data_IF_950368103347
#
_entry.id   IF_950368103347
#
_cell.length_a   1.000
_cell.length_b   1.000
_cell.length_c   1.000
_cell.angle_alpha   90.00
_cell.angle_beta   90.00
_cell.angle_gamma   90.00
#
_symmetry.space_group_name_H-M   'P 1'
#
loop_
_entity.id
_entity.type
_entity.pdbx_description
1 polymer ?
#
# COMPACT_ATOMS: atom_id res chain seq x y z
N UNK A 1 33.46 -21.05 -3.27
CA UNK A 1 32.82 -21.07 -4.58
C UNK A 1 32.32 -20.25 -5.68
N UNK A 2 32.31 -19.93 -7.04
CA UNK A 2 32.34 -18.96 -7.32
C UNK A 2 30.68 -19.11 -8.10
N UNK A 3 30.19 -17.80 -8.22
CA UNK A 3 28.31 -17.58 -8.55
C UNK A 3 28.02 -18.42 -9.22
N UNK A 4 28.82 -19.05 -10.54
CA UNK A 4 27.84 -19.79 -11.51
C UNK A 4 28.15 -21.72 -10.47
N UNK A 5 28.68 -21.96 -10.04
CA UNK A 5 28.71 -23.12 -9.00
C UNK A 5 27.73 -23.08 -8.26
N UNK A 6 27.32 -21.75 -7.46
CA UNK A 6 26.35 -21.49 -6.14
C UNK A 6 25.01 -21.75 -7.11
N UNK A 7 24.84 -20.90 -8.64
CA UNK A 7 23.40 -21.16 -8.86
C UNK A 7 23.10 -22.52 -9.64
N UNK A 8 24.09 -22.87 -9.87
CA UNK A 8 23.87 -24.72 -10.07
C UNK A 8 23.04 -25.68 -9.06
N UNK A 9 24.02 -25.38 -7.84
CA UNK A 9 23.49 -26.07 -6.49
C UNK A 9 22.28 -25.17 -6.11
N UNK A 10 22.01 -23.90 -6.09
CA UNK A 10 20.33 -23.33 -5.58
C UNK A 10 19.40 -23.43 -6.60
N UNK A 11 19.70 -23.11 -7.61
CA UNK A 11 18.80 -23.10 -8.93
C UNK A 11 18.55 -21.15 -9.05
N UNK A 12 18.84 -20.82 -8.07
CA UNK A 12 18.47 -19.47 -8.33
C UNK A 12 19.71 -18.40 -9.51
N UNK A 13 19.05 -17.34 -10.18
CA UNK A 13 19.36 -16.49 -10.79
C UNK A 13 20.93 -16.06 -10.36
N UNK A 14 21.89 -15.36 -11.24
CA UNK A 14 22.64 -14.47 -10.77
C UNK A 14 22.04 -13.01 -10.37
N UNK A 15 21.25 -12.97 -10.49
CA UNK A 15 20.02 -11.13 -10.36
C UNK A 15 19.76 -11.61 -8.71
N UNK A 16 18.94 -12.98 -9.05
CA UNK A 16 18.46 -13.25 -7.44
C UNK A 16 19.59 -13.00 -5.91
N UNK A 17 21.26 -14.59 -6.54
CA UNK A 17 21.77 -14.02 -5.46
C UNK A 17 22.31 -12.53 -5.36
N UNK A 18 22.76 -11.75 -6.16
CA UNK A 18 22.89 -10.13 -5.57
C UNK A 18 22.01 -9.16 -5.18
N UNK A 19 20.50 -9.65 -5.33
CA UNK A 19 19.62 -8.83 -4.52
C UNK A 19 19.71 -9.03 -3.29
N UNK A 20 19.60 -10.89 -3.10
CA UNK A 20 19.71 -11.02 -1.34
C UNK A 20 21.09 -10.62 -0.91
N UNK A 21 22.10 -10.64 -1.44
CA UNK A 21 23.52 -9.65 -0.83
C UNK A 21 23.09 -8.08 -0.93
N UNK A 22 22.19 -7.68 -1.42
CA UNK A 22 21.71 -6.11 -1.63
C UNK A 22 21.08 -5.95 -0.33
N UNK A 23 20.03 -6.80 -0.05
CA UNK A 23 19.05 -6.65 1.21
C UNK A 23 19.98 -7.38 2.27
N UNK A 24 20.88 -7.66 2.25
CA UNK A 24 21.87 -7.86 3.52
C UNK A 24 21.77 -9.74 3.58
N UNK A 25 21.09 -10.16 3.28
CA UNK A 25 21.05 -11.96 3.50
C UNK A 25 21.86 -12.47 3.82
N UNK A 26 22.99 -11.95 2.76
CA UNK A 26 24.00 -12.85 2.64
C UNK A 26 25.25 -11.85 2.49
N UNK A 27 26.43 -11.99 3.46
CA UNK A 27 27.95 -11.60 3.14
C UNK A 27 29.26 -11.99 2.71
N UNK A 28 29.01 -12.30 1.42
CA UNK A 28 30.07 -13.48 0.61
C UNK A 28 31.35 -12.63 0.88
N UNK A 29 32.55 -13.75 0.98
CA UNK A 29 33.81 -13.26 1.88
C UNK A 29 34.02 -12.29 -0.22
N UNK A 30 35.10 -11.32 -0.32
CA UNK A 30 35.71 -11.17 -1.38
C UNK A 30 36.89 -11.00 -1.32
N UNK A 31 37.47 -11.46 -2.14
CA UNK A 31 38.90 -11.67 -2.39
C UNK A 31 39.63 -10.78 -2.64
N UNK A 32 40.89 -10.55 -2.11
CA UNK A 32 41.54 -9.56 -2.20
C UNK A 32 42.34 -8.47 -2.91
N UNK A 33 42.33 -9.68 -3.47
CA UNK A 33 43.72 -10.04 -4.63
C UNK A 33 42.79 -9.09 -6.05
N UNK A 34 41.58 -9.48 -6.37
CA UNK A 34 40.84 -9.18 -7.43
C UNK A 34 39.55 -9.23 -7.45
N UNK A 35 38.82 -9.00 -6.27
CA UNK A 35 37.57 -8.47 -6.17
C UNK A 35 36.54 -9.61 -6.35
N UNK A 36 36.94 -10.42 -6.61
CA UNK A 36 35.82 -11.94 -7.24
C UNK A 36 35.01 -12.31 -5.83
N UNK A 37 33.92 -12.39 -5.27
CA UNK A 37 33.39 -12.85 -4.81
C UNK A 37 33.23 -14.51 -4.72
N UNK A 38 33.39 -14.66 -3.29
CA UNK A 38 33.50 -16.20 -2.84
C UNK A 38 32.52 -16.55 -1.80
N UNK A 39 31.67 -17.90 -2.19
CA UNK A 39 30.60 -18.04 -1.65
C UNK A 39 30.74 -19.22 -0.70
N UNK A 40 30.78 -19.28 0.11
CA UNK A 40 30.98 -20.52 1.42
C UNK A 40 29.41 -21.64 1.25
N UNK A 41 30.18 -23.31 1.59
CA UNK A 41 28.73 -23.86 1.45
C UNK A 41 27.52 -23.13 2.87
N UNK A 42 28.22 -22.74 3.82
CA UNK A 42 26.99 -21.72 4.71
C UNK A 42 26.18 -20.72 3.53
N UNK A 43 26.61 -19.83 2.54
CA UNK A 43 26.46 -19.16 2.15
C UNK A 43 24.94 -20.20 1.26
N UNK A 44 25.59 -21.04 0.76
CA UNK A 44 24.50 -22.34 -0.11
C UNK A 44 23.32 -22.22 0.44
N UNK A 45 23.58 -22.58 1.88
CA UNK A 45 22.56 -23.38 2.57
C UNK A 45 21.35 -22.44 2.95
N UNK A 46 21.83 -20.73 3.29
CA UNK A 46 21.76 -19.67 3.26
C UNK A 46 20.09 -19.59 2.12
N UNK A 47 21.22 -19.16 0.95
CA UNK A 47 20.34 -18.99 0.00
C UNK A 47 19.16 -20.17 -0.71
N UNK A 48 19.51 -22.00 -0.12
CA UNK A 48 18.52 -22.87 0.07
C UNK A 48 17.44 -22.47 0.87
N UNK A 49 17.25 -22.11 2.26
CA UNK A 49 16.41 -21.55 3.08
C UNK A 49 15.66 -20.28 2.46
N UNK A 50 16.02 -19.24 2.31
CA UNK A 50 15.70 -18.19 1.66
C UNK A 50 14.83 -18.99 0.25
N UNK A 51 15.37 -19.17 -0.41
CA UNK A 51 14.55 -20.00 -1.86
C UNK A 51 13.39 -20.70 -1.19
N UNK A 52 13.15 -21.47 -0.58
CA UNK A 52 12.31 -22.51 0.15
C UNK A 52 11.02 -21.43 0.68
N UNK A 53 11.60 -20.50 1.33
CA UNK A 53 10.59 -19.68 2.35
C UNK A 53 10.01 -18.64 1.44
N UNK A 54 10.50 -18.43 0.50
CA UNK A 54 10.27 -17.71 -0.88
C UNK A 54 9.13 -18.00 -1.55
N UNK A 55 9.06 -19.72 -1.83
CA UNK A 55 8.52 -20.61 -2.53
C UNK A 55 7.27 -20.78 -1.68
N UNK A 56 7.27 -20.18 -0.33
CA UNK A 56 6.23 -20.55 0.63
C UNK A 56 5.39 -19.21 0.32
N UNK A 57 6.05 -18.28 -0.26
CA UNK A 57 5.53 -16.83 -0.14
C UNK A 57 5.62 -16.05 1.13
N UNK A 58 6.86 -16.51 1.90
CA UNK A 58 7.18 -15.32 3.24
C UNK A 58 7.74 -14.52 2.31
N UNK A 59 7.11 -13.46 2.76
CA UNK A 59 8.16 -11.55 2.23
C UNK A 59 9.47 -12.00 2.64
N UNK A 60 10.45 -11.14 1.99
CA UNK A 60 12.37 -10.73 2.01
C UNK A 60 12.63 -10.57 3.54
N UNK A 61 11.66 -9.28 4.17
CA UNK A 61 11.72 -8.79 5.45
C UNK A 61 11.43 -9.63 6.71
N UNK A 62 10.17 -10.55 6.44
CA UNK A 62 10.03 -11.85 7.20
C UNK A 62 11.49 -12.79 7.32
N UNK A 63 11.69 -12.72 6.28
CA UNK A 63 13.56 -14.30 5.94
C UNK A 63 14.32 -13.18 6.28
N UNK A 64 14.74 -11.93 6.51
CA UNK A 64 15.53 -11.20 7.18
C UNK A 64 15.69 -11.60 8.69
N UNK A 65 14.17 -11.44 9.38
CA UNK A 65 14.16 -11.67 10.87
C UNK A 65 14.01 -12.86 11.30
N UNK A 66 14.23 -14.16 10.59
CA UNK A 66 14.74 -15.75 10.42
C UNK A 66 15.89 -15.24 10.70
N UNK A 67 16.70 -15.29 9.76
CA UNK A 67 18.06 -14.87 9.44
C UNK A 67 19.20 -14.39 10.25
N UNK A 68 18.30 -13.23 10.98
CA UNK A 68 18.80 -12.57 12.19
C UNK A 68 18.79 -13.00 13.47
N UNK A 69 17.62 -14.13 13.73
CA UNK A 69 17.08 -14.73 14.86
C UNK A 69 16.40 -13.39 15.46
N UNK A 70 15.72 -12.67 15.08
CA UNK A 70 14.66 -11.97 15.24
C UNK A 70 13.35 -12.41 15.64
N UNK A 71 13.20 -13.52 14.77
CA UNK A 71 12.13 -14.39 14.74
C UNK A 71 12.47 -15.83 14.55
N UNK A 72 11.70 -16.39 15.39
CA UNK A 72 11.14 -18.13 15.29
C UNK A 72 11.08 -18.22 13.46
N UNK A 73 11.88 -19.20 12.84
CA UNK A 73 10.59 -20.08 11.52
C UNK A 73 9.70 -20.75 11.91
N UNK A 74 9.52 -21.26 12.81
CA UNK A 74 8.17 -21.70 13.14
C UNK A 74 7.02 -20.79 13.62
N UNK A 75 7.42 -19.63 14.10
CA UNK A 75 6.15 -18.24 14.48
C UNK A 75 6.23 -17.84 12.99
N UNK A 76 6.92 -17.66 11.98
CA UNK A 76 6.94 -17.12 10.49
C UNK A 76 5.94 -18.31 9.90
N UNK A 77 6.37 -19.79 9.59
CA UNK A 77 5.53 -20.57 9.26
C UNK A 77 4.34 -20.81 9.88
N UNK A 78 4.14 -20.65 11.15
CA UNK A 78 2.39 -20.83 11.94
C UNK A 78 1.78 -19.41 10.87
N UNK A 79 2.53 -18.74 10.78
CA UNK A 79 1.10 -17.03 10.54
C UNK A 79 1.35 -17.15 9.33
N UNK A 80 2.18 -17.95 8.44
CA UNK A 80 1.91 -18.52 6.85
C UNK A 80 0.93 -18.88 7.10
N UNK A 81 0.82 -20.31 7.27
CA UNK A 81 -0.28 -21.34 7.26
C UNK A 81 -1.74 -20.79 7.76
N UNK A 82 -1.60 -19.52 8.68
CA UNK A 82 -2.67 -19.23 9.11
C UNK A 82 -3.09 -18.26 7.95
N UNK A 83 -2.32 -17.71 7.29
CA UNK A 83 -2.90 -16.70 6.15
C UNK A 83 -3.10 -17.64 4.72
N UNK A 84 -2.72 -18.78 4.28
CA UNK A 84 -2.76 -19.64 3.65
C UNK A 84 -4.70 -20.31 3.91
N UNK A 85 -4.50 -20.72 5.02
CA UNK A 85 -6.01 -21.37 6.08
C UNK A 85 -6.90 -20.19 5.39
N UNK A 86 -7.15 -19.01 5.75
CA UNK A 86 -7.86 -17.88 5.77
C UNK A 86 -8.64 -17.42 4.34
N UNK A 87 -7.34 -17.58 3.50
CA UNK A 87 -7.56 -17.86 2.06
C UNK A 87 -8.26 -18.94 1.39
N UNK A 88 -8.08 -19.84 1.46
CA UNK A 88 -8.25 -21.29 1.45
C UNK A 88 -10.23 -21.11 1.81
N UNK A 89 -10.58 -20.84 3.13
CA UNK A 89 -11.83 -20.58 3.85
C UNK A 89 -12.77 -19.63 2.98
N UNK A 90 -12.07 -18.66 1.90
CA UNK A 90 -12.22 -17.13 1.18
C UNK A 90 -12.57 -17.73 0.19
N UNK A 91 -12.12 -18.92 -0.36
CA UNK A 91 -12.24 -19.26 -1.64
C UNK A 91 -12.72 -20.19 -1.86
N UNK A 92 -13.30 -21.28 -1.10
CA UNK A 92 -14.33 -21.69 -0.32
C UNK A 92 -15.74 -21.46 0.09
N UNK A 93 -16.01 -20.23 0.69
CA UNK A 93 -16.98 -19.68 0.18
C UNK A 93 -17.58 -19.04 -1.07
N UNK A 94 -16.50 -18.09 -1.27
CA UNK A 94 -16.67 -17.53 -3.31
C UNK A 94 -17.24 -18.90 -4.04
N UNK A 95 -16.60 -20.20 -3.59
CA UNK A 95 -16.91 -21.32 -4.45
C UNK A 95 -18.43 -21.27 -3.94
N UNK A 96 -18.79 -21.74 -3.23
CA UNK A 96 -20.05 -21.97 -2.25
C UNK A 96 -21.11 -20.85 -2.90
N UNK A 97 -20.76 -19.57 -3.11
CA UNK A 97 -21.37 -18.84 -3.43
C UNK A 97 -21.93 -18.71 -4.95
N UNK A 98 -20.81 -18.84 -5.51
CA UNK A 98 -21.00 -19.00 -7.32
C UNK A 98 -21.93 -20.25 -7.07
N UNK A 99 -21.62 -21.62 -6.77
CA UNK A 99 -22.45 -22.89 -6.91
C UNK A 99 -23.87 -22.90 -6.55
N UNK A 100 -24.12 -22.12 -5.63
CA UNK A 100 -25.71 -21.80 -4.85
C UNK A 100 -26.29 -20.84 -6.74
N UNK A 101 -25.49 -20.03 -6.49
CA UNK A 101 -26.09 -18.95 -7.81
C UNK A 101 -26.64 -20.09 -9.04
N UNK A 102 -25.32 -20.84 -9.61
CA UNK A 102 -25.49 -21.54 -10.66
C UNK A 102 -26.56 -22.84 -10.46
N UNK A 103 -26.42 -23.39 -9.45
CA UNK A 103 -27.73 -24.78 -8.81
C UNK A 103 -29.06 -23.65 -8.78
N UNK A 104 -29.01 -22.62 -8.01
CA UNK A 104 -30.65 -21.81 -8.17
C UNK A 104 -31.45 -21.89 -9.49
N UNK A 105 -31.38 -22.11 -10.80
CA UNK A 105 -31.76 -22.73 -11.58
C UNK A 105 -31.17 -22.85 -13.00
N UNK A 106 -30.98 -24.17 -13.55
CA UNK A 106 -30.25 -24.95 -14.20
C UNK A 106 -31.21 -24.44 -16.15
N UNK A 107 -31.93 -23.51 -15.95
CA UNK A 107 -32.63 -23.14 -16.70
C UNK A 107 -32.62 -21.99 -17.18
N UNK A 108 -32.32 -20.68 -16.27
CA UNK A 108 -32.49 -19.49 -16.13
C UNK A 108 -31.47 -18.14 -15.42
N UNK A 109 -30.87 -17.57 -16.45
CA UNK A 109 -30.06 -16.68 -15.55
C UNK A 109 -30.48 -16.17 -14.30
N UNK A 110 -29.41 -15.84 -13.17
CA UNK A 110 -30.05 -15.40 -12.21
C UNK A 110 -30.76 -14.04 -12.36
N UNK A 111 -31.88 -13.73 -11.89
CA UNK A 111 -32.68 -12.34 -12.46
C UNK A 111 -32.20 -11.40 -11.01
N UNK A 112 -31.70 -10.42 -11.65
CA UNK A 112 -31.62 -8.96 -10.27
C UNK A 112 -31.94 -9.09 -9.49
N UNK A 113 -33.32 -9.49 -8.85
CA UNK A 113 -33.92 -9.74 -7.73
C UNK A 113 -32.66 -10.57 -6.59
N UNK A 114 -32.57 -12.14 -7.32
CA UNK A 114 -32.23 -12.85 -6.44
C UNK A 114 -30.81 -12.62 -6.10
N UNK A 115 -30.09 -11.96 -6.81
CA UNK A 115 -28.99 -11.17 -6.40
C UNK A 115 -29.00 -9.99 -5.31
N UNK A 116 -30.11 -9.55 -5.92
CA UNK A 116 -30.27 -8.03 -4.72
C UNK A 116 -30.87 -8.58 -3.08
N UNK A 117 -31.10 -9.64 -3.15
CA UNK A 117 -31.81 -10.39 -1.88
C UNK A 117 -30.29 -11.19 -1.62
N UNK A 118 -29.63 -11.98 -1.82
CA UNK A 118 -28.04 -12.09 -1.45
C UNK A 118 -27.49 -11.31 -1.11
N UNK A 119 -27.64 -9.82 -2.16
CA UNK A 119 -26.43 -8.89 -1.56
C UNK A 119 -27.20 -7.80 -0.08
N UNK A 120 -28.58 -8.42 -0.06
CA UNK A 120 -28.94 -7.79 1.19
C UNK A 120 -29.06 -8.23 2.61
N UNK A 121 -28.83 -9.63 2.43
CA UNK A 121 -28.37 -10.79 3.55
C UNK A 121 -27.26 -11.10 3.99
N UNK A 122 -25.88 -10.55 2.98
CA UNK A 122 -24.59 -10.74 3.16
C UNK A 122 -24.02 -9.36 3.50
N UNK A 123 -24.59 -8.53 2.88
CA UNK A 123 -23.97 -6.61 3.69
C UNK A 123 -23.91 -6.51 5.08
N UNK A 124 -25.14 -6.86 6.28
CA UNK A 124 -24.58 -6.24 7.04
C UNK A 124 -23.69 -6.68 8.45
N UNK A 125 -23.73 -7.88 7.94
CA UNK A 125 -22.63 -8.77 9.15
C UNK A 125 -21.51 -8.70 8.45
N UNK A 126 -21.34 -9.14 7.35
CA UNK A 126 -19.96 -9.30 6.34
C UNK A 126 -19.24 -7.27 6.38
N UNK A 127 -20.12 -6.76 6.42
CA UNK A 127 -19.65 -5.27 6.63
C UNK A 127 -19.29 -4.83 7.34
N UNK A 128 -19.93 -5.15 9.15
CA UNK A 128 -19.66 -4.79 10.40
C UNK A 128 -17.50 -5.73 10.79
N UNK A 129 -17.90 -6.88 10.03
CA UNK A 129 -16.78 -8.27 10.37
C UNK A 129 -15.54 -7.05 9.20
N UNK A 130 -15.82 -6.57 7.98
CA UNK A 130 -14.66 -6.33 6.92
C UNK A 130 -14.38 -4.85 7.63
N UNK A 131 -15.36 -4.01 8.53
CA UNK A 131 -14.62 -2.82 9.00
C UNK A 131 -13.53 -3.04 9.63
N UNK A 132 -13.38 -4.07 10.86
CA UNK A 132 -12.68 -3.98 11.57
C UNK A 132 -11.11 -5.17 10.95
N UNK A 133 -11.15 -5.00 9.50
CA UNK A 133 -9.84 -5.19 8.47
C UNK A 133 -8.99 -4.44 7.98
N UNK A 134 -7.99 -4.02 8.07
CA UNK A 134 -7.08 -3.45 7.97
C UNK A 134 -7.56 -2.74 5.96
N UNK A 135 -7.69 -1.90 5.81
CA UNK A 135 -7.43 -1.56 4.28
C UNK A 135 -9.24 -1.45 3.76
N UNK A 136 -9.96 -1.81 4.61
CA UNK A 136 -11.59 -1.81 4.26
C UNK A 136 -11.90 -0.50 3.58
N UNK A 137 -11.45 0.96 4.13
CA UNK A 137 -11.85 2.23 4.08
C UNK A 137 -11.47 2.56 2.48
N UNK A 138 -9.92 2.03 2.10
CA UNK A 138 -9.21 2.17 0.88
C UNK A 138 -9.98 1.56 -0.33
N UNK A 139 -10.14 0.47 0.12
CA UNK A 139 -11.29 -0.59 -0.94
C UNK A 139 -12.79 -0.18 -1.04
N UNK A 140 -13.49 0.14 0.00
CA UNK A 140 -14.76 0.91 -0.32
C UNK A 140 -14.91 1.83 -1.09
N UNK A 141 -13.98 2.86 -1.07
CA UNK A 141 -13.89 4.14 -1.78
C UNK A 141 -13.73 3.84 -3.41
N UNK A 142 -13.32 2.62 -3.54
CA UNK A 142 -13.60 2.02 -5.48
C UNK A 142 -15.32 1.42 -5.32
N UNK A 143 -15.75 0.84 -4.07
CA UNK A 143 -17.12 0.36 -4.41
C UNK A 143 -18.01 1.77 -4.40
N UNK A 144 -18.02 2.80 -3.62
CA UNK A 144 -18.63 3.53 -3.26
C UNK A 144 -18.72 5.40 -4.35
N UNK A 145 -17.40 5.07 -5.02
CA UNK A 145 -17.41 5.86 -5.82
C UNK A 145 -16.54 5.30 -7.37
N UNK A 146 -17.75 4.54 -7.96
CA UNK A 146 -17.29 3.91 -8.98
C UNK A 146 -16.19 4.71 -10.27
N UNK A 147 -15.76 4.48 -10.96
CA UNK A 147 -14.72 5.13 -11.77
C UNK A 147 -13.34 6.03 -11.03
N UNK A 148 -13.01 7.20 -12.22
CA UNK A 148 -11.73 7.90 -12.20
C UNK A 148 -11.93 8.39 -10.90
N UNK A 149 -12.67 8.88 -10.20
CA UNK A 149 -12.80 9.86 -8.69
C UNK A 149 -12.59 8.91 -7.97
N UNK A 150 -13.04 7.94 -7.77
CA UNK A 150 -12.69 6.87 -6.81
C UNK A 150 -11.66 6.02 -6.85
N UNK A 151 -10.99 5.79 -7.72
CA UNK A 151 -9.92 5.71 -7.96
C UNK A 151 -8.71 6.28 -8.06
N UNK A 152 -8.86 8.12 -8.09
CA UNK A 152 -8.10 9.51 -7.92
C UNK A 152 -8.14 9.32 -6.27
N UNK A 153 -9.25 9.56 -5.42
CA UNK A 153 -9.04 9.27 -4.06
C UNK A 153 -8.43 8.63 -3.45
N UNK A 154 -8.62 7.12 -3.52
CA UNK A 154 -7.61 5.67 -3.33
C UNK A 154 -6.33 6.15 -3.31
N UNK A 155 -6.02 6.36 -4.60
CA UNK A 155 -4.72 6.66 -4.74
C UNK A 155 -3.95 7.58 -4.07
N UNK A 156 -4.75 8.45 -3.29
CA UNK A 156 -4.53 9.90 -2.87
C UNK A 156 -4.10 9.91 -1.07
N UNK A 157 -5.07 8.95 -0.93
CA UNK A 157 -5.62 9.37 0.54
C UNK A 157 -5.80 8.18 0.84
N UNK A 158 -5.65 6.94 0.19
CA UNK A 158 -5.99 5.37 0.43
C UNK A 158 -5.02 5.03 1.64
N UNK A 159 -3.93 5.77 1.23
CA UNK A 159 -2.74 5.20 2.26
C UNK A 159 -2.93 5.57 3.87
N UNK A 160 -3.69 6.02 4.31
CA UNK A 160 -4.00 7.07 5.66
C UNK A 160 -5.42 6.54 6.13
N UNK A 161 -5.85 5.58 4.83
CA UNK A 161 -6.94 4.87 5.12
C UNK A 161 -7.50 3.51 4.99
N UNK A 162 -6.06 2.88 6.17
CA UNK A 162 -6.30 1.99 6.13
C UNK A 162 -5.65 1.10 7.58
N UNK A 163 -6.11 1.66 8.27
CA UNK A 163 -6.35 1.20 9.72
C UNK A 163 -8.14 0.73 9.87
N UNK A 164 -8.28 -0.62 10.38
CA UNK A 164 -9.78 -0.73 10.97
C UNK A 164 -10.36 0.84 11.56
N UNK A 165 -11.89 0.07 11.11
CA UNK A 165 -12.61 1.40 11.85
C UNK A 165 -13.02 1.02 13.30
N UNK A 166 -13.03 1.24 14.74
CA UNK A 166 -12.71 0.64 15.79
C UNK A 166 -13.69 1.61 16.35
N UNK A 167 -14.95 1.65 17.17
CA UNK A 167 -15.69 2.45 17.15
C UNK A 167 -16.81 3.75 16.61
N UNK A 168 -17.43 4.11 17.62
CA UNK A 168 -18.33 5.28 17.33
C UNK A 168 -18.16 6.73 16.77
N UNK A 169 -16.89 6.99 17.50
CA UNK A 169 -15.83 8.01 16.74
C UNK A 169 -15.40 7.92 15.06
N UNK A 170 -15.01 6.53 15.23
CA UNK A 170 -14.38 6.47 13.70
C UNK A 170 -15.26 6.09 12.57
N UNK A 171 -16.37 5.27 13.27
CA UNK A 171 -17.47 5.25 12.16
C UNK A 171 -18.22 6.57 11.77
N UNK A 172 -18.28 7.46 12.31
CA UNK A 172 -18.96 8.65 12.51
C UNK A 172 -17.83 9.34 11.58
N UNK A 173 -16.38 9.63 11.87
CA UNK A 173 -15.65 9.77 10.76
C UNK A 173 -15.53 9.37 9.50
N UNK A 174 -15.49 8.40 9.29
CA UNK A 174 -15.88 7.46 8.39
C UNK A 174 -17.14 7.92 7.49
N UNK A 175 -18.08 7.84 7.96
CA UNK A 175 -19.67 8.22 7.57
C UNK A 175 -19.88 10.07 7.03
N UNK A 176 -19.21 10.71 7.46
CA UNK A 176 -18.57 12.33 7.30
C UNK A 176 -17.87 12.57 5.91
N UNK A 177 -16.75 11.65 5.85
CA UNK A 177 -15.71 11.67 4.42
C UNK A 177 -17.15 11.13 3.09
N UNK A 178 -17.68 10.04 3.43
CA UNK A 178 -18.51 9.34 1.88
C UNK A 178 -19.48 10.62 2.01
N UNK A 179 -20.34 11.01 2.83
CA UNK A 179 -20.78 12.47 2.59
C UNK A 179 -20.55 13.75 2.33
N UNK A 180 -19.14 13.88 2.95
CA UNK A 180 -18.53 15.06 1.92
C UNK A 180 -18.32 14.88 0.51
N UNK A 181 -17.57 13.47 0.37
CA UNK A 181 -17.24 12.48 -0.91
C UNK A 181 -18.17 13.10 -1.54
N UNK A 182 -20.03 12.36 -1.66
CA UNK A 182 -20.95 12.43 -2.57
C UNK A 182 -21.71 13.82 -2.22
N UNK A 183 -21.18 14.76 -1.53
CA UNK A 183 -21.76 15.96 -1.75
C UNK A 183 -21.18 17.07 -2.63
N UNK A 184 -20.37 16.54 -3.27
CA UNK A 184 -18.92 17.25 -4.01
C UNK A 184 -19.83 17.54 -5.62
N UNK A 185 -19.82 18.59 -5.78
CA UNK A 185 -20.50 18.84 -7.40
C UNK A 185 -18.90 18.51 -8.14
N UNK A 186 -19.37 18.53 -9.39
CA UNK A 186 -18.08 17.54 -10.16
C UNK A 186 -17.37 17.66 -10.21
N UNK A 187 -16.32 17.27 -10.26
CA UNK A 187 -14.99 17.32 -10.02
C UNK A 187 -14.18 17.20 -11.39
N UNK A 188 -14.14 18.33 -12.48
CA UNK A 188 -13.36 18.15 -13.61
C UNK A 188 -12.00 17.70 -13.10
N UNK A 189 -12.08 16.66 -13.22
CA UNK A 189 -10.58 15.79 -13.46
C UNK A 189 -9.85 16.34 -14.48
N UNK A 190 -8.64 17.05 -14.80
CA UNK A 190 -7.43 16.71 -15.89
C UNK A 190 -8.16 15.63 -17.13
N UNK A 191 -8.41 16.39 -18.34
CA UNK A 191 -8.79 14.69 -19.42
C UNK A 191 -7.62 14.14 -19.59
N UNK A 192 -6.22 14.05 -18.73
CA UNK A 192 -5.23 13.44 -19.28
C UNK A 192 -5.07 12.63 -17.97
N UNK A 193 -5.37 12.72 -17.16
CA UNK A 193 -5.31 11.95 -15.49
C UNK A 193 -6.70 10.92 -15.74
N UNK A 194 -7.87 11.20 -16.50
CA UNK A 194 -9.05 10.28 -16.80
C UNK A 194 -8.77 9.55 -18.09
N UNK A 195 -8.03 9.83 -18.61
CA UNK A 195 -7.10 9.30 -19.81
C UNK A 195 -6.15 8.04 -19.20
N UNK A 196 -5.64 8.36 -18.60
CA UNK A 196 -4.29 7.64 -17.68
C UNK A 196 -5.06 6.64 -17.17
N UNK A 197 -6.18 6.61 -16.07
CA UNK A 197 -6.83 6.18 -15.46
C UNK A 197 -7.24 5.23 -15.89
N UNK A 198 -8.26 5.36 -17.00
CA UNK A 198 -8.87 4.10 -17.70
C UNK A 198 -7.88 3.28 -18.19
N UNK A 199 -6.86 3.79 -18.59
CA UNK A 199 -5.84 2.40 -19.50
C UNK A 199 -5.44 1.60 -18.27
N UNK A 200 -6.30 1.42 -16.97
CA UNK A 200 -5.36 0.66 -15.55
C UNK A 200 -6.45 0.00 -15.08
N UNK A 201 -6.41 -1.34 -14.99
CA UNK A 201 -6.97 -2.59 -14.46
C UNK A 201 -6.44 -1.84 -12.54
N UNK A 202 -7.91 -2.18 -11.48
CA UNK A 202 -7.97 -2.16 -10.30
C UNK A 202 -6.80 -2.52 -9.94
N UNK A 203 -6.23 -3.82 -10.42
CA UNK A 203 -4.98 -4.44 -9.78
C UNK A 203 -3.92 -3.52 -9.99
N UNK A 204 -3.86 -3.02 -11.43
CA UNK A 204 -2.31 -1.84 -11.27
C UNK A 204 -2.39 -0.77 -10.58
N UNK A 205 -3.67 -0.66 -10.19
CA UNK A 205 -4.19 0.62 -9.25
C UNK A 205 -4.07 0.62 -8.19
N UNK A 206 -4.25 -1.01 -7.47
CA UNK A 206 -3.76 -1.27 -6.05
C UNK A 206 -2.27 -1.16 -5.91
N UNK A 207 -1.48 -1.74 -7.37
CA UNK A 207 0.30 -1.67 -7.46
C UNK A 207 0.34 -0.37 -7.26
N UNK A 208 -0.16 0.57 -7.73
CA UNK A 208 0.39 2.24 -7.54
C UNK A 208 0.20 2.44 -6.54
N UNK A 209 -1.11 2.23 -5.90
CA UNK A 209 -1.46 3.06 -4.38
C UNK A 209 -0.27 2.35 -3.56
N UNK A 210 0.01 1.26 -3.58
CA UNK A 210 1.37 0.33 -2.42
C UNK A 210 2.11 1.64 -3.08
N UNK A 211 3.38 1.09 -4.44
CA UNK A 211 4.00 1.82 -4.60
C UNK A 211 4.03 3.18 -3.99
N UNK A 212 2.92 4.54 -4.05
CA UNK A 212 2.91 5.72 -3.92
C UNK A 212 2.89 4.91 -2.11
N UNK A 213 2.57 4.46 -1.55
CA UNK A 213 2.74 4.36 0.05
C UNK A 213 4.00 4.11 0.43
N UNK A 214 4.68 3.78 -0.03
CA UNK A 214 6.19 2.99 0.42
C UNK A 214 7.18 4.46 0.71
N UNK A 215 6.54 5.45 -0.33
CA UNK A 215 7.54 6.74 -0.20
C UNK A 215 6.65 7.22 0.70
N UNK A 216 5.74 7.62 1.34
CA UNK A 216 4.87 8.34 2.76
C UNK A 216 5.50 7.75 3.67
N UNK A 217 5.69 6.29 3.71
CA UNK A 217 6.44 5.67 5.16
C UNK A 217 7.46 6.61 6.04
N UNK A 218 8.50 6.92 4.98
CA UNK A 218 9.41 7.67 5.68
C UNK A 218 8.79 9.28 6.31
N UNK A 219 8.25 9.69 6.19
CA UNK A 219 7.40 10.77 6.71
C UNK A 219 6.34 10.47 7.92
N UNK A 220 5.94 9.12 7.99
CA UNK A 220 5.07 8.75 9.30
C UNK A 220 5.93 7.93 10.37
N UNK A 221 6.06 8.64 11.46
CA UNK A 221 6.91 8.92 13.02
C UNK A 221 8.34 8.16 12.66
N UNK A 222 9.01 9.15 11.94
CA UNK A 222 10.46 8.68 11.52
C UNK A 222 10.82 9.71 13.23
N UNK A 223 12.25 8.23 13.16
CA UNK A 223 12.79 8.54 14.25
C UNK A 223 13.98 10.35 14.54
N UNK A 224 14.62 10.24 15.19
CA UNK A 224 15.52 11.40 14.56
C UNK A 224 16.39 11.29 13.39
N UNK A 225 16.94 9.92 14.06
CA UNK A 225 18.23 9.57 12.55
C UNK A 225 17.46 9.56 11.02
N UNK A 226 15.84 9.44 10.88
CA UNK A 226 15.50 9.34 9.98
C UNK A 226 14.91 10.27 9.63
N UNK A 227 14.61 11.23 10.42
CA UNK A 227 14.19 12.86 10.09
C UNK A 227 15.49 13.28 9.71
N UNK A 228 16.47 13.38 10.25
CA UNK A 228 18.08 14.19 9.49
C UNK A 228 17.32 13.58 8.14
N UNK A 229 17.87 12.35 7.87
CA UNK A 229 17.90 12.06 6.54
C UNK A 229 16.86 12.52 5.31
N UNK A 230 15.64 12.64 6.13
CA UNK A 230 14.63 13.36 5.27
C UNK A 230 14.92 14.48 5.40
N UNK A 231 15.27 15.24 6.18
CA UNK A 231 15.83 16.91 6.06
C UNK A 231 17.28 17.10 4.68
N UNK A 232 18.01 15.87 5.02
CA UNK A 232 19.28 15.77 3.48
C UNK A 232 18.16 15.60 2.47
N UNK A 233 17.45 14.85 2.07
CA UNK A 233 16.73 15.02 0.81
C UNK A 233 15.87 16.11 1.08
N UNK A 234 15.22 16.21 1.55
CA UNK A 234 14.62 17.78 1.77
C UNK A 234 15.34 19.02 0.92
N UNK A 235 16.66 18.79 1.56
CA UNK A 235 17.50 20.31 0.57
C UNK A 235 17.90 19.25 -0.59
N UNK A 236 17.71 18.77 -0.68
CA UNK A 236 17.95 18.44 -2.17
C UNK A 236 17.08 18.18 -3.25
N UNK A 237 15.64 18.07 -2.63
CA UNK A 237 14.39 18.01 -3.54
C UNK A 237 13.87 18.63 -4.48
N UNK A 238 14.49 20.25 -4.57
CA UNK A 238 14.51 21.07 -5.65
C UNK A 238 15.14 20.53 -6.65
N UNK A 239 16.46 19.81 -7.02
CA UNK A 239 16.80 19.49 -7.90
C UNK A 239 16.10 17.72 -7.60
N UNK A 240 16.33 17.01 -7.30
CA UNK A 240 15.72 15.97 -7.21
C UNK A 240 14.38 15.36 -7.57
N UNK A 241 12.87 16.20 -7.42
CA UNK A 241 12.03 16.16 -7.93
C UNK A 241 11.29 16.64 -9.06
N UNK A 242 12.71 17.62 -9.84
CA UNK A 242 12.78 18.12 -10.88
C UNK A 242 13.14 16.97 -12.10
N UNK A 243 14.21 15.69 -11.58
CA UNK A 243 14.56 14.86 -12.15
C UNK A 243 13.21 13.51 -12.20
N UNK A 244 12.29 13.70 -11.60
CA UNK A 244 11.28 12.22 -11.45
C UNK A 244 10.66 13.21 -12.78
N UNK A 245 10.21 11.98 -13.77
CA UNK A 245 9.76 11.96 -15.32
C UNK A 245 8.38 12.34 -14.89
N UNK A 246 7.71 12.22 -13.38
CA UNK A 246 6.03 11.99 -13.33
C UNK A 246 5.88 13.21 -11.84
N UNK A 247 6.84 13.67 -11.75
CA UNK A 247 6.40 14.40 -9.89
C UNK A 247 6.09 15.49 -9.93
N UNK A 248 6.39 16.33 -11.56
CA UNK A 248 5.85 17.81 -11.29
C UNK A 248 3.96 17.32 -12.09
N UNK A 249 3.86 16.52 -12.86
CA UNK A 249 2.41 16.76 -13.05
C UNK A 249 1.77 15.70 -11.97
N UNK A 250 2.36 14.70 -11.28
CA UNK A 250 1.62 14.27 -9.98
C UNK A 250 1.32 15.57 -8.53
N UNK A 251 2.11 16.24 -8.62
CA UNK A 251 2.14 17.02 -7.60
C UNK A 251 1.08 18.39 -7.81
N UNK A 252 1.21 18.30 -9.81
CA UNK A 252 0.49 19.83 -9.93
C UNK A 252 -1.41 18.89 -9.69
N UNK A 253 -1.31 17.75 -10.51
CA UNK A 253 -2.58 17.04 -10.09
C UNK A 253 -3.14 17.29 -8.93
N UNK A 254 -2.38 16.36 -8.03
CA UNK A 254 -2.78 16.25 -6.25
C UNK A 254 -3.22 18.21 -5.96
N UNK A 255 -2.55 18.79 -6.07
CA UNK A 255 -2.80 20.40 -5.96
C UNK A 255 -3.84 20.64 -6.42
N UNK A 256 -4.34 20.34 -7.89
CA UNK A 256 -5.41 20.92 -8.28
C UNK A 256 -6.60 20.24 -7.92
N UNK A 257 -6.78 19.00 -7.54
CA UNK A 257 -7.55 18.03 -6.81
C UNK A 257 -7.80 18.73 -5.73
N UNK A 258 -6.62 19.09 -4.83
CA UNK A 258 -7.05 19.89 -3.30
C UNK A 258 -7.41 21.21 -3.22
N UNK A 259 -7.00 21.75 -4.20
CA UNK A 259 -7.98 23.28 -4.31
C UNK A 259 -9.18 23.02 -5.15
N UNK A 260 -9.80 21.72 -6.06
CA UNK A 260 -11.14 21.85 -6.19
C UNK A 260 -11.81 21.48 -4.91
N UNK A 261 -11.21 20.25 -4.20
CA UNK A 261 -12.33 19.94 -3.11
C UNK A 261 -12.16 20.98 -1.66
N UNK A 262 -11.28 22.01 -1.91
CA UNK A 262 -11.38 22.94 -0.88
C UNK A 262 -12.46 23.97 -0.70
N UNK A 263 -12.67 24.02 -2.16
CA UNK A 263 -14.41 25.17 -2.30
C UNK A 263 -15.37 24.73 -1.55
N UNK A 264 -15.22 23.26 -1.42
CA UNK A 264 -16.11 22.53 -0.22
C UNK A 264 -15.82 21.99 0.95
N UNK A 265 -14.84 23.04 1.60
CA UNK A 265 -14.53 22.81 3.27
C UNK A 265 -13.81 21.28 3.33
N UNK A 266 -12.44 21.10 2.30
CA UNK A 266 -12.18 19.95 2.24
C UNK A 266 -11.24 19.96 3.52
N UNK A 267 -10.78 20.89 4.27
CA UNK A 267 -9.72 21.02 5.35
C UNK A 267 -10.61 20.66 6.74
N UNK A 268 -11.86 20.99 6.80
CA UNK A 268 -12.65 20.84 7.76
C UNK A 268 -13.11 19.74 7.77
N UNK A 269 -13.37 19.30 6.66
CA UNK A 269 -14.33 18.36 6.84
C UNK A 269 -13.63 16.71 6.50
N UNK A 270 -12.67 16.76 5.09
CA UNK A 270 -12.24 15.50 5.10
C UNK A 270 -10.71 15.42 6.11
N UNK A 271 -9.93 16.37 6.01
CA UNK A 271 -8.68 16.38 6.52
C UNK A 271 -9.16 16.21 8.03
N UNK A 272 -9.90 16.80 8.54
CA UNK A 272 -10.52 16.87 10.27
C UNK A 272 -10.77 15.31 10.28
N UNK A 273 -11.40 14.92 9.72
CA UNK A 273 -11.78 13.47 9.65
C UNK A 273 -10.96 12.40 9.54
N UNK A 274 -10.12 12.47 8.20
CA UNK A 274 -8.83 11.80 8.33
C UNK A 274 -8.00 11.36 9.25
N UNK A 275 -7.78 12.76 9.99
CA UNK A 275 -7.11 12.79 11.40
C UNK A 275 -7.46 11.68 12.45
N UNK A 276 -9.10 11.43 12.43
CA UNK A 276 -9.11 10.86 13.44
C UNK A 276 -9.00 9.41 13.46
N UNK A 277 -9.40 9.07 11.71
CA UNK A 277 -9.15 7.48 11.29
C UNK A 277 -8.02 6.76 11.42
N UNK A 278 -6.93 8.05 11.08
CA UNK A 278 -5.47 7.14 11.20
C UNK A 278 -4.62 8.07 11.94
N UNK A 279 -3.89 7.02 12.66
CA UNK A 279 -2.60 7.92 13.64
C UNK A 279 -1.32 8.07 12.75
N UNK A 280 -0.93 7.52 11.72
CA UNK A 280 -0.40 7.37 10.35
C UNK A 280 -0.13 8.98 9.52
N UNK A 281 -1.82 9.27 9.87
CA UNK A 281 -1.98 10.55 9.37
C UNK A 281 -1.36 11.77 10.14
N UNK A 282 -2.08 11.88 11.23
CA UNK A 282 -1.90 12.24 12.39
C UNK A 282 0.11 12.65 12.60
N UNK A 283 0.68 11.72 12.55
CA UNK A 283 2.20 11.37 12.47
C UNK A 283 2.73 12.05 10.96
N UNK A 284 2.45 12.07 9.72
CA UNK A 284 2.74 12.35 8.65
C UNK A 284 2.23 13.91 8.61
N UNK A 285 1.36 14.50 9.07
CA UNK A 285 1.04 15.92 9.53
C UNK A 285 2.17 16.58 10.10
N UNK A 286 2.22 15.76 11.40
CA UNK A 286 3.71 16.80 12.04
C UNK A 286 5.23 16.83 11.55
N UNK A 287 5.34 15.64 11.05
CA UNK A 287 6.67 15.76 10.33
C UNK A 287 6.15 16.73 9.17
N UNK A 288 5.55 17.05 8.44
CA UNK A 288 5.34 18.21 7.81
C UNK A 288 5.26 19.24 8.23
N UNK A 289 4.71 19.43 9.76
CA UNK A 289 5.00 21.26 10.33
C UNK A 289 6.18 21.19 10.99
N UNK A 290 6.42 19.90 11.16
CA UNK A 290 7.92 20.01 11.61
C UNK A 290 9.17 20.42 10.68
N UNK A 291 9.10 19.74 9.32
CA UNK A 291 9.79 20.33 7.92
C UNK A 291 9.40 21.73 7.97
N UNK A 292 8.31 22.36 7.73
CA UNK A 292 7.80 23.81 7.53
C UNK A 292 8.70 24.87 8.17
N UNK A 293 8.96 24.00 9.77
CA UNK A 293 9.77 25.25 10.67
C UNK A 293 10.82 25.42 10.53
N UNK A 294 11.44 23.86 10.70
CA UNK A 294 12.98 23.78 10.21
C UNK A 294 13.57 24.64 8.99
N UNK A 295 12.98 23.99 8.20
CA UNK A 295 13.26 24.68 6.60
C UNK A 295 12.61 25.90 6.33
N UNK A 296 11.61 27.24 7.59
CA UNK A 296 11.02 28.36 7.07
C UNK A 296 10.46 28.53 5.83
N UNK A 297 9.53 27.56 5.13
CA UNK A 297 8.92 27.10 4.35
C UNK A 297 7.29 27.56 4.85
N UNK A 298 6.77 28.96 3.90
CA UNK A 298 5.31 28.16 3.78
C UNK A 298 4.68 27.94 3.17
N UNK A 299 3.74 26.89 3.18
CA UNK A 299 2.52 26.24 2.65
C UNK A 299 1.54 27.54 1.95
N UNK A 300 1.79 27.55 0.47
CA UNK A 300 -0.05 28.45 0.28
C UNK A 300 -0.77 27.22 0.63
N UNK A 301 -2.01 28.12 0.82
CA UNK A 301 -3.23 26.90 1.53
C UNK A 301 -3.64 26.17 0.50
N UNK A 302 -3.22 25.58 -0.06
CA UNK A 302 -3.33 24.34 -1.21
C UNK A 302 -2.53 23.34 -0.98
N UNK A 303 -1.47 23.36 0.14
CA UNK A 303 -0.82 21.92 0.61
C UNK A 303 0.48 21.79 -0.38
N UNK A 304 1.45 22.84 -1.14
CA UNK A 304 2.46 23.09 -1.42
C UNK A 304 3.55 23.87 -0.59
N UNK A 305 4.58 23.07 -0.66
CA UNK A 305 5.67 23.86 0.22
C UNK A 305 6.44 24.93 -0.91
N UNK A 306 6.50 26.12 -1.29
CA UNK A 306 7.22 27.01 -2.05
C UNK A 306 8.39 27.24 -0.99
N UNK A 307 9.28 26.94 -1.48
CA UNK A 307 11.12 27.81 -0.93
C UNK A 307 10.52 28.83 -1.57
#
# INVERSE_FOLDING_TARGET
MKINEVMGKTRLTRKAIYYYEKEGLLHPQTETSNHYRHYTDEDVNKLLSIRLLRQLDIPVDEIKKVLYGQALTKTVLEEQLSRVSASLERLQRIKENISSLLNGHPNRSPCFIELAGLAKSYSDDLESEMKQRSGYMARKLFELFPGTFGRVMALHFGVFLNEPIMGDSMEQAWAEIVEYLDGLEEIDLPKTLVQQMDLLSDQEIEQLVELYHEQLRKFVSPDERQYEQLKDEFRNITAAFAAVPFAKEQIWITKEIKIRLDKNRFYEVFVHNISILSADYRSYQETLHRLQHDFNVSYIDNGLLIL
#
